data_IF_946099217921
#
_entry.id   IF_946099217921
#
_cell.length_a   1.000
_cell.length_b   1.000
_cell.length_c   1.000
_cell.angle_alpha   90.00
_cell.angle_beta   90.00
_cell.angle_gamma   90.00
#
_symmetry.space_group_name_H-M   'P 1'
#
loop_
_entity.id
_entity.type
_entity.pdbx_description
1 polymer ?
#
# COMPACT_ATOMS: atom_id res chain seq x y z
N UNK A 1 28.17 11.98 6.28
CA UNK A 1 27.22 11.01 5.82
C UNK A 1 26.30 11.59 5.76
N UNK A 2 24.96 12.12 4.56
CA UNK A 2 24.19 12.77 4.38
C UNK A 2 23.30 11.98 4.45
N UNK A 3 22.38 12.75 5.71
CA UNK A 3 21.09 12.06 6.13
C UNK A 3 20.05 12.18 5.01
N UNK A 4 20.16 10.98 4.56
CA UNK A 4 18.38 10.90 3.72
C UNK A 4 17.36 10.45 4.41
N UNK A 5 16.33 11.41 4.32
CA UNK A 5 14.82 11.07 5.12
C UNK A 5 14.26 10.19 4.33
N UNK A 6 13.70 9.61 5.17
CA UNK A 6 12.47 8.47 4.66
C UNK A 6 11.56 9.20 3.66
N UNK A 7 11.65 8.27 2.24
CA UNK A 7 10.17 9.33 1.48
C UNK A 7 9.02 9.21 1.89
N UNK A 8 8.84 8.63 2.88
CA UNK A 8 6.67 8.72 3.58
C UNK A 8 7.08 9.61 4.43
N UNK A 9 8.16 10.45 4.55
CA UNK A 9 7.99 11.40 5.72
C UNK A 9 7.51 13.05 4.79
N UNK A 10 7.77 12.71 3.47
CA UNK A 10 7.18 13.73 2.77
C UNK A 10 8.34 15.38 2.52
N UNK A 11 7.86 16.51 2.37
CA UNK A 11 8.43 17.81 2.47
C UNK A 11 7.71 17.96 3.81
N UNK A 12 8.91 18.81 4.16
CA UNK A 12 8.38 19.97 5.34
C UNK A 12 7.55 21.15 5.00
N UNK A 13 6.94 21.33 3.90
CA UNK A 13 6.07 22.48 3.82
C UNK A 13 4.92 22.72 4.47
N UNK A 14 4.84 24.17 4.50
CA UNK A 14 3.71 24.43 6.04
C UNK A 14 2.44 24.83 5.04
N UNK A 15 2.65 25.46 3.36
CA UNK A 15 1.59 25.35 2.67
C UNK A 15 0.61 24.19 2.42
N UNK A 16 0.79 22.78 2.73
CA UNK A 16 0.07 21.96 1.89
C UNK A 16 -1.17 21.49 2.59
N UNK A 17 -1.91 21.50 1.40
CA UNK A 17 -3.56 21.49 1.16
C UNK A 17 -3.84 20.21 0.24
N UNK A 18 -4.85 19.68 0.71
CA UNK A 18 -5.71 19.03 -0.14
C UNK A 18 -5.75 19.17 -1.44
N UNK A 19 -5.21 18.35 -2.03
CA UNK A 19 -5.29 18.69 -3.81
C UNK A 19 -7.00 18.03 -4.06
N UNK A 20 -6.90 18.99 -5.19
CA UNK A 20 -8.57 18.78 -5.91
C UNK A 20 -8.25 17.39 -6.43
N UNK A 21 -7.40 16.23 -6.58
CA UNK A 21 -6.89 15.10 -7.53
C UNK A 21 -8.38 14.20 -6.83
N UNK A 22 -9.00 13.88 -7.82
CA UNK A 22 -10.10 12.58 -7.32
C UNK A 22 -9.28 11.31 -8.20
N UNK A 23 -9.33 9.98 -7.90
CA UNK A 23 -8.83 8.92 -8.58
C UNK A 23 -10.30 8.77 -9.63
N UNK A 24 -9.91 8.60 -11.23
CA UNK A 24 -11.00 8.21 -11.91
C UNK A 24 -11.12 7.00 -11.48
N UNK A 25 -10.34 5.76 -11.05
CA UNK A 25 -10.72 4.64 -11.05
C UNK A 25 -11.97 4.07 -9.67
N UNK A 26 -11.74 5.16 -9.12
CA UNK A 26 -12.69 5.05 -7.71
C UNK A 26 -14.47 5.32 -8.47
N UNK A 27 -14.88 6.00 -9.77
CA UNK A 27 -15.97 5.77 -10.01
C UNK A 27 -16.27 4.84 -11.09
N UNK A 28 -14.91 4.21 -11.16
CA UNK A 28 -15.14 3.41 -12.62
C UNK A 28 -14.84 2.30 -11.82
N UNK A 29 -15.22 1.29 -11.03
CA UNK A 29 -14.72 0.22 -10.35
C UNK A 29 -15.66 -1.03 -11.57
N UNK A 30 -14.73 -2.00 -11.52
CA UNK A 30 -15.56 -3.12 -11.52
C UNK A 30 -16.56 -3.72 -9.98
N UNK A 31 -17.83 -4.17 -10.98
CA UNK A 31 -19.18 -4.84 -9.93
C UNK A 31 -18.57 -5.62 -9.05
N UNK A 32 -17.51 -6.38 -9.41
CA UNK A 32 -16.66 -7.46 -8.79
C UNK A 32 -15.21 -6.89 -8.17
N UNK A 33 -14.75 -5.68 -8.33
CA UNK A 33 -13.75 -5.54 -7.89
C UNK A 33 -13.08 -5.62 -6.11
N UNK A 34 -11.97 -5.80 -6.42
CA UNK A 34 -11.17 -6.22 -5.00
C UNK A 34 -10.55 -5.19 -4.71
N UNK A 35 -10.58 -4.73 -3.04
CA UNK A 35 -9.76 -3.82 -2.26
C UNK A 35 -8.83 -4.75 -0.98
N UNK A 36 -7.68 -4.35 -1.59
CA UNK A 36 -6.41 -4.50 -0.69
C UNK A 36 -5.63 -3.07 -0.20
N UNK A 37 -5.40 -3.68 1.30
CA UNK A 37 -4.65 -2.58 1.97
C UNK A 37 -3.42 -3.03 3.26
N UNK A 38 -2.59 -2.66 3.13
CA UNK A 38 -1.50 -2.86 3.79
C UNK A 38 -2.02 -2.69 5.88
N UNK A 39 -3.50 -1.90 5.80
CA UNK A 39 -3.76 -2.49 6.86
C UNK A 39 -5.06 -3.37 7.70
N UNK A 40 -4.90 -4.06 6.30
CA UNK A 40 -5.94 -5.43 6.26
C UNK A 40 -4.99 -6.05 6.27
N UNK A 41 -5.75 -7.55 7.16
CA UNK A 41 -5.56 -9.08 6.97
C UNK A 41 -6.78 -9.87 6.22
N UNK A 42 -7.59 -9.26 4.97
CA UNK A 42 -8.20 -9.74 3.93
C UNK A 42 -8.42 -8.25 2.93
N UNK A 43 -9.94 -8.79 1.79
CA UNK A 43 -9.65 -7.72 1.11
C UNK A 43 -11.94 -7.47 0.76
N UNK A 44 -11.99 -6.47 0.57
CA UNK A 44 -13.25 -6.05 0.17
C UNK A 44 -13.95 -6.28 -0.82
N UNK A 45 -14.74 -6.61 -1.13
CA UNK A 45 -15.54 -7.13 -2.01
C UNK A 45 -16.93 -6.64 -2.82
N UNK A 46 -16.60 -6.58 -4.23
CA UNK A 46 -17.20 -5.63 -5.20
C UNK A 46 -17.15 -4.26 -4.71
N UNK A 47 -17.98 -3.22 -5.91
CA UNK A 47 -17.79 -1.84 -5.90
C UNK A 47 -17.74 -1.06 -4.94
N UNK A 48 -18.80 -1.69 -3.97
CA UNK A 48 -19.69 -0.44 -2.71
C UNK A 48 -18.51 -0.92 -1.83
N UNK A 49 -17.71 -2.11 -1.26
CA UNK A 49 -17.27 -2.05 0.18
C UNK A 49 -15.88 -1.21 -0.38
N UNK A 50 -14.91 -1.55 -1.42
CA UNK A 50 -13.94 -0.74 -1.91
C UNK A 50 -14.65 0.81 -1.80
N UNK A 51 -15.39 1.09 -2.70
CA UNK A 51 -15.52 2.23 -2.23
C UNK A 51 -15.80 3.04 -1.23
N UNK A 52 -16.54 2.47 -0.35
CA UNK A 52 -17.01 3.04 0.94
C UNK A 52 -15.55 3.02 1.55
N UNK A 53 -14.84 1.85 1.81
CA UNK A 53 -13.44 2.12 2.30
C UNK A 53 -12.24 3.09 1.77
N UNK A 54 -12.38 3.06 0.44
CA UNK A 54 -11.34 4.07 -0.01
C UNK A 54 -12.14 6.08 0.48
N UNK A 55 -13.00 5.92 0.14
CA UNK A 55 -13.22 6.91 0.55
C UNK A 55 -13.67 7.33 1.84
N UNK A 56 -13.69 6.66 2.65
CA UNK A 56 -13.47 7.12 4.28
C UNK A 56 -12.23 6.75 4.98
N UNK A 57 -11.18 6.03 4.17
CA UNK A 57 -9.72 6.54 4.18
C UNK A 57 -9.33 7.20 3.72
N UNK A 58 -10.02 8.10 2.72
CA UNK A 58 -9.54 9.84 2.32
C UNK A 58 -9.43 10.85 3.13
N UNK A 59 -10.95 10.40 3.54
CA UNK A 59 -11.64 11.63 4.64
C UNK A 59 -10.35 11.54 5.86
N UNK A 60 -9.18 10.38 6.09
CA UNK A 60 -8.24 10.50 7.69
C UNK A 60 -7.33 10.99 6.86
N UNK A 61 -6.75 11.23 5.59
CA UNK A 61 -5.91 11.74 4.74
C UNK A 61 -5.54 13.43 5.02
N UNK A 62 -4.33 14.33 5.87
CA UNK A 62 -4.94 15.46 6.08
C UNK A 62 -4.40 16.06 4.49
N UNK A 63 -3.74 15.62 4.25
CA UNK A 63 -3.49 16.23 2.55
C UNK A 63 -3.30 15.10 1.41
N UNK A 64 -2.86 15.34 -0.05
CA UNK A 64 -2.22 14.05 -0.90
C UNK A 64 -1.32 14.82 -1.61
N UNK A 65 0.21 14.45 -1.23
CA UNK A 65 0.97 15.59 -2.02
C UNK A 65 1.93 13.90 -3.08
N UNK A 66 1.12 14.08 -4.23
CA UNK A 66 1.64 13.10 -5.40
C UNK A 66 3.01 13.18 -5.93
N UNK A 67 3.24 12.30 -5.81
CA UNK A 67 5.15 12.53 -6.59
C UNK A 67 4.88 11.59 -7.76
N UNK A 68 3.94 10.89 -7.99
CA UNK A 68 3.47 10.41 -9.19
C UNK A 68 2.23 10.08 -9.28
N UNK A 69 1.07 10.00 -10.35
CA UNK A 69 0.32 9.32 -10.72
C UNK A 69 0.39 8.87 -12.03
N UNK A 70 -0.25 7.91 -12.60
CA UNK A 70 -0.53 7.56 -14.31
C UNK A 70 -1.06 6.34 -14.36
N UNK A 71 -1.13 6.07 -15.99
CA UNK A 71 -1.26 4.91 -16.44
C UNK A 71 0.25 4.26 -16.62
N UNK A 72 0.24 2.76 -15.94
CA UNK A 72 1.19 1.88 -16.02
C UNK A 72 1.54 0.18 -16.67
N UNK A 73 1.84 0.14 -17.45
CA UNK A 73 1.95 -1.12 -18.34
C UNK A 73 0.74 -0.94 -19.27
N UNK A 74 -0.14 -1.56 -20.15
CA UNK A 74 -0.79 -1.56 -20.59
C UNK A 74 -2.49 -1.22 -20.15
N UNK A 75 -2.55 -2.07 -18.70
CA UNK A 75 -3.76 -2.10 -18.32
C UNK A 75 -3.26 -1.74 -16.79
N UNK A 76 -2.58 -1.00 -16.35
CA UNK A 76 -2.36 -0.25 -15.08
C UNK A 76 -2.68 1.00 -14.52
N UNK A 77 -2.76 1.08 -13.71
CA UNK A 77 -3.07 2.41 -12.81
C UNK A 77 -1.86 2.41 -11.65
N UNK A 78 -1.25 3.49 -11.77
CA UNK A 78 -0.22 3.86 -10.09
C UNK A 78 -0.52 5.14 -9.82
N UNK A 79 -0.70 5.37 -8.27
CA UNK A 79 -0.29 6.59 -7.55
C UNK A 79 0.96 6.45 -6.45
N UNK A 80 1.87 7.40 -6.47
CA UNK A 80 2.39 7.31 -5.54
C UNK A 80 2.01 9.07 -4.39
N UNK A 81 1.82 8.79 -3.32
CA UNK A 81 1.91 10.14 -2.86
C UNK A 81 2.25 10.12 -1.00
N UNK A 82 2.40 11.56 -0.55
CA UNK A 82 2.44 11.41 1.02
C UNK A 82 1.39 11.98 1.97
N UNK A 83 1.63 11.11 2.83
CA UNK A 83 -0.22 12.43 3.28
C UNK A 83 0.36 12.23 5.16
N UNK A 84 -0.50 12.83 5.82
CA UNK A 84 -0.39 12.35 7.20
C UNK A 84 -1.70 11.53 7.93
N UNK A 85 -1.82 11.04 8.66
CA UNK A 85 -2.93 10.27 9.63
C UNK A 85 -2.55 10.70 11.08
N UNK A 86 -4.33 11.56 11.52
CA UNK A 86 -3.92 11.43 12.61
C UNK A 86 -2.80 12.56 13.34
N UNK A 87 -1.46 13.17 12.52
CA UNK A 87 0.05 14.20 12.76
C UNK A 87 1.26 12.71 11.95
N UNK A 88 0.47 11.23 12.02
CA UNK A 88 1.29 10.52 11.88
C UNK A 88 1.92 10.39 10.50
N UNK A 89 3.21 10.76 9.75
CA UNK A 89 3.34 10.43 8.18
C UNK A 89 3.12 9.16 7.42
N UNK A 90 2.79 9.29 6.47
CA UNK A 90 2.62 7.96 5.34
C UNK A 90 2.77 8.16 4.39
N UNK A 91 3.66 7.12 3.55
CA UNK A 91 3.58 7.29 2.03
C UNK A 91 2.42 6.26 1.59
N UNK A 92 2.09 6.53 0.15
CA UNK A 92 0.59 5.53 0.09
C UNK A 92 1.47 5.22 -1.57
N UNK A 93 1.57 3.87 -1.70
CA UNK A 93 1.11 3.23 -3.45
C UNK A 93 -0.09 2.78 -3.52
N UNK A 94 -0.84 3.37 -4.37
CA UNK A 94 -1.77 2.43 -5.17
C UNK A 94 -1.41 2.02 -5.64
N UNK A 95 -2.10 0.48 -6.46
CA UNK A 95 -1.39 0.14 -7.85
C UNK A 95 -3.28 -0.24 -8.42
N UNK A 96 -4.04 0.04 -9.27
CA UNK A 96 -4.77 -0.70 -10.06
C UNK A 96 -4.75 -1.78 -11.49
N UNK A 97 -5.22 -2.52 -11.76
CA UNK A 97 -5.31 -3.18 -12.38
C UNK A 97 -6.83 -3.32 -12.92
N UNK A 98 -6.93 -2.82 -14.17
CA UNK A 98 -8.05 -2.83 -15.17
C UNK A 98 -8.57 -4.30 -15.66
N UNK A 99 -9.67 -4.13 -15.73
CA UNK A 99 -10.13 -5.99 -16.19
C UNK A 99 -10.34 -5.23 -18.00
N UNK A 100 -10.41 -6.29 -18.49
CA UNK A 100 -10.84 -6.06 -19.99
C UNK A 100 -11.31 -5.38 -20.67
N UNK A 101 -12.68 -4.93 -19.98
CA UNK A 101 -13.64 -3.66 -20.17
C UNK A 101 -13.11 -1.94 -19.78
N UNK A 102 -11.81 -2.18 -19.33
CA UNK A 102 -11.41 -1.01 -18.72
C UNK A 102 -11.84 -0.38 -17.23
N UNK A 103 -12.32 -1.49 -16.81
CA UNK A 103 -12.66 -1.10 -15.45
C UNK A 103 -12.27 -1.37 -14.16
N UNK A 104 -12.05 -0.51 -13.12
CA UNK A 104 -10.76 -1.07 -12.09
C UNK A 104 -11.13 -2.34 -11.74
N UNK A 105 -10.66 -3.12 -11.71
CA UNK A 105 -10.53 -4.56 -10.78
C UNK A 105 -9.72 -5.12 -9.79
N UNK A 106 -8.58 -4.45 -9.61
CA UNK A 106 -8.48 -5.26 -8.77
C UNK A 106 -7.11 -4.00 -7.86
N UNK A 107 -7.18 -3.27 -7.04
CA UNK A 107 -6.87 -2.21 -5.98
C UNK A 107 -6.12 -2.70 -4.59
N UNK A 108 -4.77 -2.45 -4.84
CA UNK A 108 -3.76 -2.19 -3.96
C UNK A 108 -3.42 -0.99 -3.27
N UNK A 109 -3.51 -1.00 -1.82
CA UNK A 109 -3.09 0.34 -1.23
C UNK A 109 -2.31 0.29 -0.31
N UNK A 110 -1.03 0.17 -0.50
CA UNK A 110 0.11 0.07 0.27
C UNK A 110 0.71 1.13 1.22
N UNK A 111 0.86 1.29 2.49
CA UNK A 111 0.32 2.27 3.15
C UNK A 111 1.88 2.19 3.78
N UNK A 112 2.49 2.80 4.56
CA UNK A 112 4.24 2.88 5.17
C UNK A 112 4.24 3.95 5.79
N UNK A 113 4.87 4.18 7.31
CA UNK A 113 5.63 2.95 7.90
C UNK A 113 4.27 2.17 8.39
N UNK A 114 5.49 0.88 9.55
CA UNK A 114 4.06 0.17 10.33
C UNK A 114 3.01 1.06 11.32
N UNK A 115 3.49 1.92 11.79
CA UNK A 115 2.82 2.57 12.80
C UNK A 115 1.56 3.52 12.37
N UNK A 116 1.52 3.94 10.74
CA UNK A 116 0.77 4.54 10.13
C UNK A 116 -0.41 3.69 9.80
N UNK A 117 0.00 2.21 9.22
CA UNK A 117 -0.99 1.12 8.96
C UNK A 117 -1.50 1.06 9.97
N UNK A 118 -0.88 0.76 11.21
CA UNK A 118 -1.63 0.13 12.63
C UNK A 118 -2.74 0.87 13.12
N UNK A 119 -2.47 2.20 12.38
CA UNK A 119 -3.41 3.48 13.17
C UNK A 119 -4.30 3.59 11.84
N UNK A 120 -4.15 3.31 10.90
CA UNK A 120 -5.08 3.42 9.80
C UNK A 120 -6.33 2.26 10.49
N UNK A 121 -5.60 1.01 10.41
CA UNK A 121 -6.53 -0.65 10.95
C UNK A 121 -7.29 0.25 11.86
N UNK A 122 -6.97 0.25 13.22
CA UNK A 122 -7.20 0.78 14.13
C UNK A 122 -8.90 1.88 13.55
N UNK A 123 -8.37 2.86 13.01
CA UNK A 123 -9.78 3.72 12.88
C UNK A 123 -10.47 2.78 12.09
N UNK A 124 -10.36 2.11 10.86
CA UNK A 124 -11.10 1.51 10.08
C UNK A 124 -12.03 0.62 10.58
N UNK A 125 -11.22 -0.45 12.04
CA UNK A 125 -12.13 -1.16 12.29
C UNK A 125 -12.89 -0.50 13.23
N UNK A 126 -12.53 0.11 13.89
CA UNK A 126 -13.92 1.04 14.75
C UNK A 126 -15.36 1.71 13.40
N UNK A 127 -14.42 2.31 12.08
CA UNK A 127 -15.34 3.06 11.47
C UNK A 127 -16.84 2.22 10.88
N UNK A 128 -15.99 0.50 10.68
CA UNK A 128 -16.38 -0.47 9.84
C UNK A 128 -17.11 -1.65 11.07
N UNK A 129 -16.73 -1.61 12.32
CA UNK A 129 -17.83 -2.37 13.26
C UNK A 129 -19.10 -2.48 13.26
N UNK A 130 -20.00 -3.85 13.23
CA UNK A 130 -20.52 -4.31 12.73
C UNK A 130 -21.36 -3.92 11.36
N UNK A 131 -20.06 -4.10 10.18
CA UNK A 131 -20.21 -3.99 8.88
C UNK A 131 -19.78 -4.98 7.99
N UNK A 132 -20.04 -5.61 7.41
CA UNK A 132 -19.24 -6.60 6.34
C UNK A 132 -17.93 -6.74 6.42
N UNK A 133 -16.86 -5.24 6.80
CA UNK A 133 -15.93 -4.92 6.58
C UNK A 133 -15.19 -5.40 8.15
N UNK A 134 -16.05 -5.70 9.31
CA UNK A 134 -15.29 -5.44 10.59
C UNK A 134 -14.06 -6.42 10.59
N UNK A 135 -14.03 -7.50 10.26
CA UNK A 135 -13.00 -8.87 10.56
C UNK A 135 -11.85 -8.69 9.76
N UNK A 136 -11.68 -7.73 8.66
CA UNK A 136 -10.54 -7.43 7.77
C UNK A 136 -9.44 -6.84 8.07
N UNK A 137 -9.20 -6.07 8.99
CA UNK A 137 -8.81 -5.07 9.46
C UNK A 137 -7.57 -5.53 10.22
N UNK A 138 -6.13 -5.48 10.00
CA UNK A 138 -5.11 -6.15 11.07
C UNK A 138 -5.08 -5.40 12.22
N UNK A 139 -5.02 -6.33 13.29
CA UNK A 139 -4.96 -6.06 14.66
C UNK A 139 -3.64 -6.12 15.30
N UNK A 140 -2.51 -5.72 14.43
CA UNK A 140 -1.45 -5.92 14.68
C UNK A 140 -0.80 -7.08 15.64
N UNK A 141 -1.86 -8.44 15.92
CA UNK A 141 -0.97 -9.58 16.46
C UNK A 141 -1.37 -10.44 15.25
N UNK A 142 0.05 -10.94 15.12
CA UNK A 142 0.13 -12.14 14.19
C UNK A 142 0.86 -13.35 14.65
N UNK A 143 0.19 -14.84 14.81
CA UNK A 143 1.24 -15.90 15.05
C UNK A 143 1.72 -16.03 13.65
N UNK A 144 3.35 -16.92 13.85
CA UNK A 144 4.07 -17.14 12.60
C UNK A 144 3.76 -18.17 12.23
N UNK A 145 2.59 -18.90 13.00
CA UNK A 145 1.93 -20.37 12.98
C UNK A 145 0.66 -20.56 11.88
N UNK A 146 0.16 -19.26 11.36
CA UNK A 146 -0.68 -19.42 10.61
C UNK A 146 -0.42 -19.10 8.98
N UNK A 147 -0.12 -20.17 8.33
CA UNK A 147 0.00 -20.02 7.63
C UNK A 147 -1.25 -19.82 6.45
N UNK A 148 -2.05 -18.96 7.02
CA UNK A 148 -2.89 -18.81 5.80
C UNK A 148 -2.98 -18.94 4.36
N UNK A 149 -2.95 -19.75 3.56
CA UNK A 149 -2.84 -19.66 2.34
C UNK A 149 -3.13 -18.44 1.63
N UNK A 150 -1.90 -17.53 0.98
CA UNK A 150 -2.38 -16.47 0.05
C UNK A 150 -2.73 -17.58 -1.07
N UNK A 151 -4.39 -17.12 -1.01
CA UNK A 151 -5.01 -17.57 -2.18
C UNK A 151 -4.92 -15.97 -2.88
N UNK A 152 -4.87 -16.33 -4.38
CA UNK A 152 -4.54 -15.11 -5.05
C UNK A 152 -3.65 -13.89 -5.23
N UNK A 153 -2.58 -14.39 -6.06
CA UNK A 153 -2.71 -14.22 -7.65
C UNK A 153 -1.66 -15.31 -7.61
N UNK A 154 -1.42 -16.47 -8.37
CA UNK A 154 -0.34 -17.29 -8.67
C UNK A 154 -1.06 -17.05 -10.28
N UNK A 155 -0.31 -16.54 -10.94
CA UNK A 155 -0.35 -16.73 -12.09
C UNK A 155 0.07 -18.68 -12.18
N UNK A 156 -0.96 -19.54 -13.03
CA UNK A 156 -0.34 -20.75 -13.18
C UNK A 156 0.77 -21.31 -14.09
N UNK A 157 1.84 -20.46 -13.73
CA UNK A 157 3.43 -20.61 -13.56
C UNK A 157 3.73 -21.02 -12.66
N UNK A 158 4.28 -22.02 -12.45
CA UNK A 158 5.18 -22.68 -10.98
C UNK A 158 5.98 -21.47 -10.40
N UNK A 159 6.57 -21.76 -9.22
CA UNK A 159 6.94 -21.11 -8.50
C UNK A 159 8.31 -21.07 -9.33
N UNK A 160 8.45 -19.15 -9.92
CA UNK A 160 9.67 -18.75 -10.78
C UNK A 160 10.82 -18.36 -9.70
N UNK A 161 12.04 -18.75 -10.12
CA UNK A 161 13.07 -18.49 -9.20
C UNK A 161 13.32 -16.98 -9.77
N UNK A 162 12.51 -16.06 -9.31
CA UNK A 162 12.73 -14.56 -9.54
C UNK A 162 13.56 -13.99 -8.78
N UNK A 163 15.19 -13.69 -9.77
CA UNK A 163 16.00 -13.25 -8.42
C UNK A 163 15.43 -11.97 -8.89
N UNK A 164 15.41 -10.60 -8.32
CA UNK A 164 15.48 -9.08 -9.00
C UNK A 164 16.77 -8.73 -9.06
N UNK A 165 16.60 -8.46 -10.36
CA UNK A 165 17.79 -7.63 -11.49
C UNK A 165 18.56 -6.51 -10.37
N UNK A 166 17.59 -6.02 -9.61
CA UNK A 166 17.98 -4.74 -9.17
C UNK A 166 18.68 -5.18 -8.05
N UNK A 167 18.91 -6.03 -7.23
CA UNK A 167 19.67 -6.35 -6.01
C UNK A 167 21.04 -6.25 -6.36
N UNK A 168 21.42 -6.57 -7.52
CA UNK A 168 22.98 -6.35 -7.69
C UNK A 168 23.43 -4.67 -8.15
N UNK A 169 22.49 -4.14 -8.22
CA UNK A 169 22.15 -2.72 -8.89
C UNK A 169 21.99 -1.67 -7.76
N UNK A 170 22.21 -1.54 -6.65
CA UNK A 170 21.60 -0.71 -5.38
C UNK A 170 22.73 0.32 -5.42
N UNK A 171 22.18 1.08 -5.04
CA UNK A 171 22.61 2.63 -4.98
C UNK A 171 23.28 2.29 -3.54
N UNK A 172 24.84 3.37 -3.57
CA UNK A 172 25.29 3.31 -2.22
C UNK A 172 24.50 3.67 -0.68
N UNK A 173 23.60 4.93 -1.42
CA UNK A 173 22.34 5.55 -0.58
C UNK A 173 21.41 4.79 -0.58
N UNK A 174 20.86 3.53 -1.32
CA UNK A 174 19.37 3.35 -1.17
C UNK A 174 18.58 3.07 -0.17
N UNK A 175 17.34 3.40 0.20
CA UNK A 175 16.49 2.93 1.47
C UNK A 175 15.45 1.55 0.88
N UNK A 176 15.24 1.06 1.96
CA UNK A 176 13.94 0.38 2.00
C UNK A 176 12.83 0.66 2.96
N UNK A 177 12.26 1.38 2.66
CA UNK A 177 10.90 0.93 3.44
C UNK A 177 9.72 0.12 3.12
N UNK A 178 8.99 -0.02 4.30
CA UNK A 178 7.62 -0.88 4.06
C UNK A 178 6.74 -0.87 5.66
N UNK A 179 5.28 -1.60 4.49
CA UNK A 179 4.46 -2.01 5.87
C UNK A 179 4.88 -2.53 7.16
N UNK A 180 5.89 -3.24 6.79
CA UNK A 180 6.37 -4.11 8.17
C UNK A 180 7.35 -3.31 9.03
N UNK A 181 7.30 -2.11 8.61
CA UNK A 181 8.77 -1.41 9.21
C UNK A 181 8.71 -0.06 9.90
N UNK A 182 8.83 0.25 11.23
CA UNK A 182 8.98 1.65 11.29
C UNK A 182 10.71 2.17 11.28
N UNK A 183 10.44 2.79 10.23
CA UNK A 183 11.91 3.81 9.40
C UNK A 183 12.03 3.01 8.38
N UNK A 184 13.28 3.33 8.16
CA UNK A 184 14.01 2.57 6.47
C UNK A 184 15.10 2.05 6.91
N UNK A 185 15.21 0.72 5.92
CA UNK A 185 16.31 0.00 6.03
C UNK A 185 17.56 1.13 4.97
N UNK A 186 18.98 0.97 5.42
CA UNK A 186 19.43 2.08 4.39
C UNK A 186 21.24 1.37 4.09
N UNK A 187 21.38 1.98 2.47
CA UNK A 187 22.88 1.58 2.04
C UNK A 187 22.20 -0.53 1.54
N UNK A 188 23.17 -0.66 0.25
CA UNK A 188 23.03 -1.61 -0.33
C UNK A 188 23.36 -2.91 0.57
N UNK A 189 24.09 -3.25 1.44
CA UNK A 189 24.06 -4.16 2.12
C UNK A 189 23.02 -4.58 3.33
N UNK A 190 22.63 -3.59 3.87
CA UNK A 190 21.51 -3.65 4.54
C UNK A 190 19.92 -3.93 3.99
N UNK A 191 19.63 -3.53 2.85
CA UNK A 191 18.97 -3.35 1.87
C UNK A 191 18.77 -5.38 1.31
N UNK A 192 20.06 -5.37 0.25
CA UNK A 192 20.31 -6.61 0.16
C UNK A 192 20.08 -7.87 1.19
N UNK A 193 20.57 -7.64 2.53
CA UNK A 193 20.25 -8.99 3.83
C UNK A 193 19.13 -8.93 3.65
N UNK A 194 17.98 -7.87 4.08
CA UNK A 194 16.60 -8.07 4.24
C UNK A 194 15.87 -8.63 2.99
N UNK A 195 16.19 -8.39 1.92
CA UNK A 195 15.49 -8.87 0.16
C UNK A 195 15.87 -10.49 0.63
N UNK A 196 17.21 -10.52 0.78
CA UNK A 196 17.39 -12.06 0.72
C UNK A 196 17.11 -13.08 1.49
N UNK A 197 17.04 -12.34 2.90
CA UNK A 197 16.23 -13.68 4.02
C UNK A 197 14.61 -13.50 3.87
N UNK A 198 13.38 -12.75 2.86
CA UNK A 198 12.58 -12.46 2.72
C UNK A 198 11.82 -13.59 2.16
N UNK A 199 13.25 -13.51 0.95
CA UNK A 199 12.96 -14.32 0.15
C UNK A 199 13.20 -16.29 0.77
N UNK A 200 13.80 -16.18 1.49
CA UNK A 200 13.66 -17.24 2.42
C UNK A 200 12.69 -18.07 3.05
N UNK A 201 11.86 -17.17 3.70
CA UNK A 201 10.20 -17.60 4.36
C UNK A 201 9.44 -18.28 2.98
#
# INVERSE_FOLDING_TARGET
>A
MTYHRPIYMGSDDPARSHSAYYPWWLDNLADDATGEGAFMQGAAQGAEEVRSLVTYARTLYEYQDFNHFGDHGEDGFLEDYTTRIHGEPTGVIVTVARSAGGKAQHIVVNHRPRRSVLLLAGLCAERFAGTSLEGIFADGKSSAGERTRATYLRNDGGMTDYYPVWLDNLADDVTLEGAAMNGAARGAEAVHSIVTYARTL
#
